data_IF_040647208659
#
_entry.id   IF_040647208659
#
_cell.length_a   1.000
_cell.length_b   1.000
_cell.length_c   1.000
_cell.angle_alpha   90.00
_cell.angle_beta   90.00
_cell.angle_gamma   90.00
#
_symmetry.space_group_name_H-M   'P 1'
#
loop_
_entity.id
_entity.type
_entity.pdbx_description
1 polymer ?
#
# COMPACT_ATOMS: atom_id res chain seq x y z
N UNK A 1 3.67 -16.86 13.22
CA UNK A 1 4.34 -16.94 11.57
C UNK A 1 5.68 -16.02 11.61
N UNK A 2 6.87 -17.11 11.23
CA UNK A 2 8.20 -16.02 11.64
C UNK A 2 8.07 -15.07 10.68
N UNK A 3 9.26 -14.47 10.88
CA UNK A 3 9.58 -13.35 9.59
C UNK A 3 9.78 -13.91 8.01
N UNK A 4 10.85 -14.39 7.77
CA UNK A 4 11.19 -15.06 6.43
C UNK A 4 10.12 -15.61 5.94
N UNK A 5 9.32 -16.87 6.28
CA UNK A 5 7.80 -17.43 5.73
C UNK A 5 6.83 -16.32 5.74
N UNK A 6 6.55 -15.22 6.52
CA UNK A 6 5.90 -14.12 5.88
C UNK A 6 6.09 -13.40 4.70
N UNK A 7 7.97 -13.53 4.65
CA UNK A 7 8.20 -12.18 3.41
C UNK A 7 8.25 -13.48 2.49
N UNK A 8 8.58 -14.40 2.51
CA UNK A 8 8.19 -15.52 1.02
C UNK A 8 7.15 -15.46 0.92
N UNK A 9 6.04 -15.53 1.90
CA UNK A 9 4.51 -15.78 1.69
C UNK A 9 4.00 -14.03 0.77
N UNK A 10 4.58 -13.16 0.78
CA UNK A 10 4.66 -12.05 0.41
C UNK A 10 5.01 -11.69 -0.98
N UNK A 11 5.92 -12.18 -1.02
CA UNK A 11 7.03 -12.25 -2.02
C UNK A 11 6.31 -13.22 -3.44
N UNK A 12 5.57 -13.97 -3.12
CA UNK A 12 4.52 -15.34 -3.76
C UNK A 12 3.16 -14.18 -4.01
N UNK A 13 2.63 -14.02 -2.76
CA UNK A 13 0.98 -13.49 -3.74
C UNK A 13 1.35 -12.45 -4.05
N UNK A 14 1.60 -11.11 -4.06
CA UNK A 14 1.80 -9.87 -3.86
C UNK A 14 1.58 -9.51 -5.17
N UNK A 15 2.50 -10.15 -6.13
CA UNK A 15 2.65 -9.91 -7.70
C UNK A 15 1.05 -10.44 -8.42
N UNK A 16 0.50 -11.08 -7.59
CA UNK A 16 -1.04 -12.08 -8.27
C UNK A 16 -2.07 -10.96 -7.82
N UNK A 17 -1.72 -10.03 -6.72
CA UNK A 17 -2.17 -8.81 -6.17
C UNK A 17 -2.16 -7.21 -7.06
N UNK A 18 -1.55 -7.31 -7.78
CA UNK A 18 -0.74 -6.62 -8.83
C UNK A 18 -0.21 -5.14 -7.86
N UNK A 19 0.42 -6.11 -6.43
CA UNK A 19 1.49 -5.29 -5.92
C UNK A 19 2.80 -5.46 -5.52
N UNK A 20 3.93 -4.95 -5.44
CA UNK A 20 5.38 -5.02 -5.70
C UNK A 20 6.09 -5.39 -4.26
N UNK A 21 6.63 -6.34 -4.18
CA UNK A 21 7.20 -6.35 -2.74
C UNK A 21 8.01 -5.14 -1.94
N UNK A 22 8.67 -4.00 -2.93
CA UNK A 22 9.57 -3.03 -2.34
C UNK A 22 8.21 -2.28 -1.41
N UNK A 23 7.63 -1.88 -2.03
CA UNK A 23 6.73 -0.86 -1.06
C UNK A 23 5.74 -1.58 0.05
N UNK A 24 6.04 -2.97 0.19
CA UNK A 24 6.13 -3.48 1.87
C UNK A 24 7.03 -4.07 2.82
N UNK A 25 8.41 -3.40 2.43
CA UNK A 25 9.34 -3.85 3.58
C UNK A 25 9.53 -2.70 4.20
N UNK A 26 9.18 -1.55 4.54
CA UNK A 26 8.76 -0.74 5.80
C UNK A 26 7.86 -1.26 6.80
N UNK A 27 6.83 -2.02 6.25
CA UNK A 27 5.50 -2.27 6.44
C UNK A 27 4.93 -3.23 7.10
N UNK A 28 6.09 -4.70 6.38
CA UNK A 28 5.58 -5.95 6.53
C UNK A 28 5.25 -7.04 7.57
N UNK A 29 5.30 -6.10 9.19
CA UNK A 29 5.02 -6.13 10.38
C UNK A 29 3.89 -5.92 10.30
N UNK A 30 3.23 -4.99 9.98
CA UNK A 30 1.44 -4.93 10.34
C UNK A 30 0.94 -6.32 9.18
N UNK A 31 0.93 -6.20 8.02
CA UNK A 31 0.86 -7.03 6.78
C UNK A 31 0.86 -8.49 7.42
N UNK A 32 1.88 -9.06 7.87
CA UNK A 32 2.04 -10.26 8.40
C UNK A 32 1.36 -10.58 9.55
N UNK A 33 1.16 -9.36 10.82
CA UNK A 33 0.39 -9.77 11.87
C UNK A 33 -0.76 -10.06 11.15
N UNK A 34 -1.34 -9.35 10.62
CA UNK A 34 -2.83 -9.12 9.78
C UNK A 34 -2.94 -10.75 9.25
N UNK A 35 -2.26 -11.21 8.32
CA UNK A 35 -2.33 -12.44 7.65
C UNK A 35 -1.96 -13.56 8.85
N UNK A 36 -1.34 -13.36 9.64
CA UNK A 36 -1.69 -14.38 10.71
C UNK A 36 -2.84 -14.96 11.20
N UNK A 37 -3.35 -13.26 11.73
CA UNK A 37 -4.83 -13.58 12.34
C UNK A 37 -5.58 -14.14 11.42
N UNK A 38 -5.69 -13.88 10.22
CA UNK A 38 -6.30 -14.15 9.29
C UNK A 38 -6.41 -16.27 9.13
N UNK A 39 -5.18 -16.46 9.40
CA UNK A 39 -4.32 -17.63 9.09
C UNK A 39 -5.30 -18.71 10.60
N UNK A 40 -4.89 -18.06 11.45
CA UNK A 40 -5.51 -18.60 12.86
C UNK A 40 -7.05 -18.59 12.93
N UNK A 41 -7.99 -17.25 12.20
CA UNK A 41 -9.17 -17.75 12.17
C UNK A 41 -10.34 -18.63 10.65
N UNK A 42 -8.67 -19.09 10.35
CA UNK A 42 -9.27 -20.30 9.30
C UNK A 42 -8.90 -21.74 9.61
N UNK A 43 -8.10 -21.67 10.80
CA UNK A 43 -7.63 -22.85 11.57
C UNK A 43 -6.58 -23.43 10.82
N UNK A 44 -6.15 -22.87 10.01
CA UNK A 44 -4.59 -23.03 9.57
C UNK A 44 -3.14 -23.40 10.19
N UNK A 45 -2.60 -23.94 9.77
CA UNK A 45 -1.37 -24.43 11.08
C UNK A 45 -0.48 -22.73 10.26
N UNK A 46 -0.01 -22.91 9.14
CA UNK A 46 0.91 -21.96 8.70
C UNK A 46 0.65 -21.34 7.36
N UNK A 47 1.37 -20.77 7.05
CA UNK A 47 1.04 -19.78 5.75
C UNK A 47 1.43 -20.36 4.36
N UNK A 48 2.24 -21.75 4.32
CA UNK A 48 2.25 -22.84 3.02
C UNK A 48 0.97 -23.91 3.45
N UNK A 49 -0.09 -23.60 4.21
CA UNK A 49 -1.18 -24.11 4.21
C UNK A 49 -2.08 -22.83 3.91
N UNK A 50 -2.06 -21.63 3.98
CA UNK A 50 -2.60 -20.22 3.61
C UNK A 50 -2.49 -20.07 2.29
N UNK A 51 -1.42 -20.53 1.53
CA UNK A 51 -1.01 -20.74 0.79
C UNK A 51 -2.12 -21.32 -1.00
N UNK A 52 -2.04 -22.75 -0.17
CA UNK A 52 -2.53 -23.78 -0.40
C UNK A 52 -4.32 -23.56 -0.96
N UNK A 53 -4.95 -22.81 0.37
CA UNK A 53 -6.23 -22.34 0.60
C UNK A 53 -6.53 -21.38 -0.65
N UNK A 54 -5.57 -20.25 -0.44
CA UNK A 54 -6.11 -19.50 -1.35
C UNK A 54 -5.94 -19.98 -3.25
N UNK A 55 -5.62 -21.19 -3.49
CA UNK A 55 -5.52 -21.55 -4.36
C UNK A 55 -6.60 -22.43 -5.25
N UNK A 56 -7.50 -23.07 -3.83
CA UNK A 56 -8.77 -23.46 -4.21
C UNK A 56 -9.43 -22.82 -4.10
N UNK A 57 -9.43 -21.69 -3.05
CA UNK A 57 -10.64 -20.79 -2.92
C UNK A 57 -10.24 -19.39 -3.66
N UNK A 58 -10.98 -18.71 -4.35
CA UNK A 58 -10.44 -17.84 -5.34
C UNK A 58 -11.08 -16.76 -4.53
N UNK A 59 -12.11 -16.79 -3.49
CA UNK A 59 -12.81 -15.34 -2.61
C UNK A 59 -12.12 -15.35 -1.55
N UNK A 60 -11.22 -16.03 -1.30
CA UNK A 60 -10.18 -15.42 -0.10
C UNK A 60 -9.26 -14.49 -0.79
N UNK A 61 -8.93 -14.19 -2.21
CA UNK A 61 -8.12 -13.47 -2.43
C UNK A 61 -8.39 -12.06 -2.44
N UNK A 62 -9.90 -11.38 -2.68
CA UNK A 62 -10.17 -9.76 -2.33
C UNK A 62 -10.13 -9.35 -1.02
N UNK A 63 -10.17 -10.66 0.42
CA UNK A 63 -9.82 -10.67 1.52
C UNK A 63 -8.05 -10.25 1.70
N UNK A 64 -7.19 -11.05 1.25
CA UNK A 64 -5.92 -11.06 1.06
C UNK A 64 -5.60 -9.49 0.80
N UNK A 65 -6.59 -9.35 -0.22
CA UNK A 65 -5.77 -7.78 -0.59
C UNK A 65 -6.12 -6.58 -0.23
N UNK A 66 -7.31 -7.15 0.50
CA UNK A 66 -7.53 -6.06 2.04
C UNK A 66 -6.56 -6.13 3.04
N UNK A 67 -6.14 -6.97 3.33
CA UNK A 67 -5.35 -7.19 4.48
C UNK A 67 -3.95 -6.61 4.56
N UNK A 68 -3.62 -6.42 2.71
CA UNK A 68 -2.00 -5.92 2.57
C UNK A 68 -2.68 -4.52 2.25
N UNK A 69 -3.67 -3.70 2.53
CA UNK A 69 -4.07 -2.18 2.46
C UNK A 69 -3.08 -1.63 3.82
N UNK A 70 -1.81 -0.74 3.53
CA UNK A 70 -1.54 0.20 4.13
C UNK A 70 -1.83 1.36 4.28
N UNK A 71 -2.99 1.68 5.28
CA UNK A 71 -3.49 2.70 5.42
C UNK A 71 -2.51 4.07 6.47
N UNK A 72 -1.15 4.34 6.04
CA UNK A 72 -0.60 5.49 7.07
C UNK A 72 -0.53 6.50 6.30
N UNK A 73 -1.84 7.47 7.18
CA UNK A 73 -1.51 8.79 5.65
C UNK A 73 -1.74 9.84 7.77
N UNK A 74 -0.65 10.54 7.42
CA UNK A 74 -0.67 11.80 8.35
C UNK A 74 -0.91 13.29 7.83
N UNK A 75 -1.54 14.45 8.03
CA UNK A 75 -1.30 15.59 7.87
C UNK A 75 0.43 15.74 7.68
N UNK A 76 0.91 16.36 7.09
CA UNK A 76 2.18 17.01 6.36
C UNK A 76 3.00 15.63 6.77
N UNK A 77 2.95 14.27 6.26
CA UNK A 77 3.49 12.86 5.87
C UNK A 77 5.25 13.62 5.82
N UNK A 78 5.11 14.10 4.51
CA UNK A 78 6.21 14.51 4.21
C UNK A 78 6.65 15.65 3.87
N UNK A 79 6.69 16.22 4.88
CA UNK A 79 6.71 18.17 5.48
C UNK A 79 7.49 18.75 4.33
N UNK A 80 8.71 18.43 4.08
CA UNK A 80 10.20 18.74 3.03
C UNK A 80 9.49 18.66 1.92
N UNK A 81 8.29 17.85 0.98
CA UNK A 81 8.47 17.66 -0.07
C UNK A 81 7.17 18.55 -0.13
N UNK A 82 6.26 18.85 0.97
CA UNK A 82 5.06 19.96 0.39
C UNK A 82 5.64 21.15 0.68
N UNK A 83 6.70 21.64 1.30
CA UNK A 83 7.52 22.80 1.64
C UNK A 83 7.80 22.96 0.44
N UNK A 84 8.54 22.41 -0.46
CA UNK A 84 9.14 22.58 -1.83
C UNK A 84 7.84 22.68 -2.61
N UNK A 85 6.76 21.95 -3.03
CA UNK A 85 5.50 22.15 -3.27
C UNK A 85 5.04 23.93 -3.48
N UNK A 86 4.82 24.24 -1.64
CA UNK A 86 4.43 25.37 -1.64
C UNK A 86 5.49 26.54 -2.29
N UNK A 87 6.81 26.22 -2.01
CA UNK A 87 7.80 27.58 -1.80
C UNK A 87 8.08 27.58 -3.92
N UNK A 88 8.20 26.57 -4.24
CA UNK A 88 9.00 26.28 -5.80
C UNK A 88 7.94 25.59 -6.67
N UNK A 89 6.93 25.00 -6.50
CA UNK A 89 6.16 24.45 -7.40
C UNK A 89 5.12 25.38 -7.51
N UNK A 90 4.20 25.49 -6.37
CA UNK A 90 2.82 25.85 -7.06
C UNK A 90 3.10 27.77 -7.07
N UNK A 91 3.97 28.43 -6.98
CA UNK A 91 4.26 29.76 -7.52
C UNK A 91 4.18 30.12 -8.92
N UNK A 92 5.54 28.67 -9.01
CA UNK A 92 5.77 29.04 -10.61
C UNK A 92 4.33 27.92 -11.79
N UNK A 93 3.45 27.13 -11.24
CA UNK A 93 2.18 27.07 -11.65
C UNK A 93 1.17 28.22 -11.56
N UNK A 94 0.91 28.86 -10.62
CA UNK A 94 0.39 30.20 -10.54
C UNK A 94 0.26 31.14 -11.58
N UNK A 95 2.34 31.47 -11.69
CA UNK A 95 2.14 32.29 -12.94
C UNK A 95 2.27 31.62 -14.36
N UNK A 96 2.06 30.58 -14.63
CA UNK A 96 1.63 30.57 -15.91
C UNK A 96 0.12 29.55 -16.05
N UNK A 97 -1.20 29.54 -14.79
CA UNK A 97 -2.20 29.37 -15.28
C UNK A 97 -2.55 30.73 -15.03
N UNK A 98 -2.10 32.03 -14.65
CA UNK A 98 -2.29 33.58 -14.49
C UNK A 98 -2.20 33.91 -15.88
N UNK A 99 -1.26 33.23 -16.69
CA UNK A 99 -0.37 34.27 -17.94
C UNK A 99 -1.85 33.75 -19.19
N UNK A 100 -2.09 32.04 -19.08
CA UNK A 100 -3.59 31.46 -19.82
C UNK A 100 -4.59 31.77 -19.28
N UNK A 101 -4.99 32.98 -18.63
CA UNK A 101 -6.62 33.80 -18.02
C UNK A 101 -7.28 32.40 -17.06
N UNK A 102 -6.46 31.22 -16.59
CA UNK A 102 -6.64 30.70 -15.36
C UNK A 102 -6.81 30.90 -14.24
N UNK A 103 -7.55 31.09 -13.05
CA UNK A 103 -7.48 31.69 -11.52
C UNK A 103 -7.59 30.74 -10.76
N UNK A 104 -7.58 28.78 -11.56
CA UNK A 104 -7.48 27.68 -10.50
C UNK A 104 -6.21 27.42 -11.00
N UNK A 105 -5.61 26.30 -9.47
CA UNK A 105 -4.98 25.30 -9.73
C UNK A 105 -5.78 24.15 -9.45
N UNK A 106 -5.62 22.90 -10.50
CA UNK A 106 -6.28 21.89 -10.04
C UNK A 106 -5.39 20.53 -9.74
N UNK A 107 -5.99 20.10 -8.77
CA UNK A 107 -4.38 19.27 -8.47
C UNK A 107 -5.11 17.61 -7.64
N UNK A 108 -4.56 16.53 -8.03
CA UNK A 108 -5.12 15.27 -7.66
C UNK A 108 -4.17 14.82 -6.93
N UNK A 109 -4.96 14.34 -5.84
CA UNK A 109 -4.16 13.31 -4.87
C UNK A 109 -4.40 11.71 -4.94
N UNK A 110 -3.59 10.79 -5.66
CA UNK A 110 -3.75 9.82 -6.34
C UNK A 110 -3.04 8.73 -5.37
N UNK A 111 -3.94 8.45 -4.05
CA UNK A 111 -3.66 7.44 -3.10
C UNK A 111 -2.36 6.20 -3.09
#
# INVERSE_FOLDING_TARGET
MHDDSCVRFLQWALPRLQKRWPGFRKVRRQVCKRIQRRITTLELADADDYRRYLQTNDREWPLLDHLCRVTVSRFYRDRVILEHVANDVLPQLARLALHTGDHALRGWSAG
#
